data_IF_518823494455
#
_entry.id   IF_518823494455
#
_cell.length_a   1.000
_cell.length_b   1.000
_cell.length_c   1.000
_cell.angle_alpha   90.00
_cell.angle_beta   90.00
_cell.angle_gamma   90.00
#
_symmetry.space_group_name_H-M   'P 1'
#
loop_
_entity.id
_entity.type
_entity.pdbx_description
1 polymer ?
#
# COMPACT_ATOMS: atom_id res chain seq x y z
N UNK A 1 -5.16 20.28 -9.72
CA UNK A 1 -6.22 18.71 -9.48
C UNK A 1 -4.93 17.72 -8.64
N UNK A 2 -5.70 18.13 -6.83
CA UNK A 2 -4.63 17.15 -6.00
C UNK A 2 -4.82 16.08 -6.52
N UNK A 3 -3.69 15.42 -6.96
CA UNK A 3 -3.11 13.84 -6.84
C UNK A 3 -3.66 13.07 -5.50
N UNK A 4 -4.90 12.95 -5.46
CA UNK A 4 -5.29 12.07 -3.67
C UNK A 4 -4.28 10.64 -4.22
N UNK A 5 -3.50 10.43 -3.94
CA UNK A 5 -2.66 9.11 -3.53
C UNK A 5 -3.96 8.13 -2.76
N UNK A 6 -4.55 7.07 -3.52
CA UNK A 6 -5.39 5.95 -2.95
C UNK A 6 -4.65 5.35 -2.44
N UNK A 7 -4.96 5.33 -0.94
CA UNK A 7 -4.10 3.79 -0.67
C UNK A 7 -5.47 2.80 -0.37
N UNK A 8 -4.40 1.67 -0.52
CA UNK A 8 -5.49 0.62 -1.05
C UNK A 8 -5.66 -0.27 0.53
N UNK A 9 -5.39 0.37 1.79
CA UNK A 9 -5.89 -0.10 2.70
C UNK A 9 -7.31 0.10 3.54
N UNK A 10 -8.13 -0.80 3.82
CA UNK A 10 -9.51 -0.58 3.85
C UNK A 10 -9.67 0.23 5.34
N UNK A 11 -10.26 1.34 6.00
CA UNK A 11 -10.26 1.94 7.07
C UNK A 11 -9.26 2.55 7.60
N UNK A 12 -8.26 2.63 6.20
CA UNK A 12 -7.23 3.50 6.54
C UNK A 12 -7.56 4.79 6.23
N UNK A 13 -7.53 6.11 6.69
CA UNK A 13 -7.91 7.02 6.74
C UNK A 13 -6.55 8.20 6.24
N UNK A 14 -5.28 7.75 6.39
CA UNK A 14 -3.86 8.24 5.73
C UNK A 14 -4.08 8.47 4.45
N UNK A 15 -3.58 9.91 4.32
CA UNK A 15 -3.76 10.37 3.00
C UNK A 15 -2.22 10.82 2.44
N UNK A 16 -1.86 11.08 1.21
CA UNK A 16 -0.79 12.66 1.25
C UNK A 16 -1.64 13.76 1.18
N UNK A 17 -2.71 14.09 1.88
CA UNK A 17 -3.01 15.35 2.23
C UNK A 17 -3.04 15.59 3.79
N UNK A 18 -3.86 14.72 4.34
CA UNK A 18 -3.76 14.45 5.99
C UNK A 18 -2.06 14.16 6.46
N UNK A 19 -1.46 13.22 5.93
CA UNK A 19 -0.29 12.69 6.55
C UNK A 19 0.78 12.96 5.91
N UNK A 20 1.00 14.24 5.29
CA UNK A 20 2.10 14.30 4.08
C UNK A 20 3.28 13.80 4.63
N UNK A 21 4.12 14.24 5.91
CA UNK A 21 5.07 13.37 6.67
C UNK A 21 5.05 11.93 6.98
N UNK A 22 3.90 10.86 6.84
CA UNK A 22 4.30 9.66 6.39
C UNK A 22 4.39 9.12 5.44
N UNK A 23 5.30 8.01 4.85
CA UNK A 23 5.96 7.40 3.94
C UNK A 23 4.56 6.87 2.91
N UNK A 24 4.40 7.02 1.98
CA UNK A 24 3.64 6.69 1.10
C UNK A 24 4.30 5.30 -0.40
N UNK A 25 4.04 4.24 0.19
CA UNK A 25 5.03 3.21 -0.86
C UNK A 25 4.41 2.61 -1.65
N UNK A 26 4.43 3.13 -2.98
CA UNK A 26 3.89 2.40 -3.95
C UNK A 26 3.77 0.83 -4.27
N UNK A 27 2.63 0.00 -4.53
CA UNK A 27 2.46 -1.26 -4.89
C UNK A 27 3.04 -1.63 -6.07
N UNK A 28 3.90 -2.60 -6.46
CA UNK A 28 4.50 -3.10 -7.53
C UNK A 28 3.20 -3.75 -8.25
N UNK A 29 3.89 -3.38 -9.99
CA UNK A 29 2.96 -3.15 -11.06
C UNK A 29 2.71 -4.63 -11.18
N UNK A 30 3.84 -5.40 -10.12
CA UNK A 30 3.46 -7.17 -11.07
C UNK A 30 2.09 -7.73 -10.03
N UNK A 31 1.26 -8.29 -11.01
CA UNK A 31 0.23 -8.79 -9.91
C UNK A 31 -0.15 -9.96 -9.10
N UNK A 32 1.37 -10.87 -9.17
CA UNK A 32 1.74 -11.99 -8.26
C UNK A 32 2.33 -10.97 -7.21
N UNK A 33 3.08 -9.82 -6.54
CA UNK A 33 3.76 -9.57 -5.83
C UNK A 33 2.83 -8.63 -5.16
N UNK A 34 1.90 -7.59 -6.19
CA UNK A 34 0.50 -6.79 -5.44
C UNK A 34 -0.60 -7.82 -4.57
N UNK A 35 -0.76 -8.90 -5.32
CA UNK A 35 -1.76 -10.01 -4.26
C UNK A 35 -0.87 -10.22 -3.30
N UNK A 36 0.35 -10.36 -3.28
CA UNK A 36 1.00 -10.96 -1.98
C UNK A 36 0.79 -9.89 -0.91
N UNK A 37 1.09 -8.97 -1.47
CA UNK A 37 1.34 -7.28 -0.59
C UNK A 37 -0.28 -7.29 0.14
N UNK A 38 -1.39 -7.12 -1.02
CA UNK A 38 -2.83 -7.44 -0.39
C UNK A 38 -3.13 -8.66 0.67
N UNK A 39 -2.98 -9.98 0.77
CA UNK A 39 -2.66 -11.14 1.54
C UNK A 39 -2.13 -10.06 3.01
N UNK A 40 -0.35 -9.70 2.70
CA UNK A 40 -0.32 -9.11 3.91
C UNK A 40 -0.70 -8.01 4.55
N UNK A 41 -1.50 -6.96 4.02
CA UNK A 41 -2.60 -6.02 4.33
C UNK A 41 -3.71 -6.88 4.75
N UNK A 42 -4.28 -8.14 4.90
CA UNK A 42 -5.06 -8.63 5.24
C UNK A 42 -6.51 -8.38 4.78
N UNK A 43 -6.17 -7.94 3.65
CA UNK A 43 -7.26 -8.20 2.57
C UNK A 43 -7.89 -9.07 2.15
N UNK A 44 -8.90 -9.39 2.22
CA UNK A 44 -9.99 -10.01 1.38
C UNK A 44 -10.19 -10.53 0.01
N UNK A 45 -10.57 -9.19 -0.25
CA UNK A 45 -11.12 -8.87 -1.58
C UNK A 45 -10.02 -8.37 -2.21
N UNK A 46 -9.27 -8.80 -3.58
CA UNK A 46 -8.68 -8.33 -4.39
C UNK A 46 -9.32 -6.75 -5.19
N UNK A 47 -8.18 -5.91 -4.90
CA UNK A 47 -8.83 -4.88 -5.74
C UNK A 47 -7.55 -4.92 -6.96
N UNK A 48 -8.31 -4.80 -8.29
CA UNK A 48 -8.14 -4.24 -9.27
C UNK A 48 -6.91 -3.51 -9.61
N UNK A 49 -5.85 -4.43 -10.37
CA UNK A 49 -4.48 -3.54 -11.04
C UNK A 49 -4.49 -2.19 -11.50
N UNK A 50 -5.90 -1.65 -11.87
CA UNK A 50 -5.93 -0.57 -12.24
C UNK A 50 -5.30 0.65 -11.48
N UNK A 51 -4.40 1.37 -12.03
CA UNK A 51 -3.29 2.92 -10.96
C UNK A 51 -2.98 2.28 -10.33
N UNK A 52 -1.86 3.18 -9.65
CA UNK A 52 -1.06 3.08 -9.25
C UNK A 52 -1.58 3.08 -7.61
N UNK A 53 -1.56 2.35 -7.05
CA UNK A 53 -2.09 2.06 -5.45
C UNK A 53 -0.81 2.19 -4.31
N UNK A 54 -1.39 2.79 -3.40
CA UNK A 54 -0.58 3.05 -2.20
C UNK A 54 -0.73 2.90 -0.96
N UNK A 55 0.17 2.08 -0.23
CA UNK A 55 0.41 1.63 1.04
C UNK A 55 1.51 2.70 2.15
N UNK A 56 0.29 3.03 3.54
CA UNK A 56 1.37 4.00 4.13
C UNK A 56 2.25 2.81 5.06
N UNK A 57 3.34 3.40 5.81
CA UNK A 57 4.27 3.03 7.11
C UNK A 57 3.43 2.34 7.92
N UNK A 58 1.74 2.89 7.96
CA UNK A 58 1.04 2.03 9.60
C UNK A 58 1.04 0.57 9.11
N UNK A 59 0.56 0.23 7.70
CA UNK A 59 0.74 -0.93 6.97
C UNK A 59 1.89 -1.32 6.42
N UNK A 60 2.44 -1.33 6.50
CA UNK A 60 4.07 -1.19 5.74
C UNK A 60 5.08 -1.71 6.99
N UNK A 61 5.82 -3.07 7.59
CA UNK A 61 6.66 -2.85 8.34
C UNK A 61 7.86 -2.93 7.54
N UNK A 62 8.04 -1.74 7.27
CA UNK A 62 9.18 -1.67 6.05
C UNK A 62 10.65 -2.49 6.63
N UNK A 63 11.34 -2.88 7.88
CA UNK A 63 11.85 -4.05 8.55
C UNK A 63 11.57 -4.69 8.50
N UNK A 64 10.61 -5.47 8.88
CA UNK A 64 9.86 -7.24 8.83
C UNK A 64 9.98 -7.22 7.57
N UNK A 65 9.31 -6.96 6.72
CA UNK A 65 9.34 -6.88 5.16
C UNK A 65 10.20 -6.74 4.19
N UNK A 66 11.22 -5.98 4.48
CA UNK A 66 12.69 -6.32 3.36
C UNK A 66 13.64 -7.51 3.93
N UNK A 67 13.44 -7.29 5.22
CA UNK A 67 14.51 -8.64 5.97
C UNK A 67 13.99 -10.10 5.60
N UNK A 68 12.79 -9.99 5.15
CA UNK A 68 12.09 -11.39 4.38
C UNK A 68 12.80 -11.39 3.10
N UNK A 69 13.34 -10.37 2.53
CA UNK A 69 13.90 -10.82 1.13
C UNK A 69 15.23 -11.13 0.89
N UNK A 70 15.54 -12.73 1.11
CA UNK A 70 16.83 -13.62 1.31
C UNK A 70 16.78 -14.29 -0.28
#
# INVERSE_FOLDING_TARGET
MSEKRRIIIPKCTNTSTNAPQKLFISLPSDHKLRKAWQRAMRRSDFVSNKGTKFCCEDHFNVKKDIENYQ
#
